data_IF_067333244057
#
_entry.id   IF_067333244057
#
_cell.length_a   1.000
_cell.length_b   1.000
_cell.length_c   1.000
_cell.angle_alpha   90.00
_cell.angle_beta   90.00
_cell.angle_gamma   90.00
#
_symmetry.space_group_name_H-M   'P 1'
#
loop_
_entity.id
_entity.type
_entity.pdbx_description
1 polymer ?
#
# COMPACT_ATOMS: atom_id res chain seq x y z
N UNK A 1 10.75 21.45 -83.27
CA UNK A 1 10.31 22.70 -82.57
C UNK A 1 10.83 22.43 -80.93
N UNK A 2 11.63 23.38 -80.73
CA UNK A 2 11.73 23.24 -79.43
C UNK A 2 10.70 24.46 -78.83
N UNK A 3 10.54 24.15 -77.45
CA UNK A 3 9.76 24.70 -76.83
C UNK A 3 10.71 24.97 -75.56
N UNK A 4 11.36 26.31 -75.07
CA UNK A 4 12.18 26.93 -74.02
C UNK A 4 11.55 26.84 -72.92
N UNK A 5 11.36 26.43 -71.97
CA UNK A 5 11.02 26.61 -70.82
C UNK A 5 11.79 27.81 -70.18
N UNK A 6 11.20 29.05 -70.09
CA UNK A 6 11.75 30.24 -68.95
C UNK A 6 11.53 29.58 -68.06
N UNK A 7 12.50 29.11 -66.99
CA UNK A 7 12.54 29.18 -65.46
C UNK A 7 12.43 30.52 -64.86
N UNK A 8 11.73 31.13 -64.08
CA UNK A 8 11.85 32.06 -63.57
C UNK A 8 12.05 31.78 -62.29
N UNK A 9 13.11 31.88 -61.54
CA UNK A 9 13.68 31.47 -60.20
C UNK A 9 13.33 32.95 -59.40
N UNK A 10 12.14 32.66 -58.49
CA UNK A 10 11.80 33.63 -57.48
C UNK A 10 12.67 33.32 -55.99
N UNK A 11 13.43 33.68 -56.19
CA UNK A 11 13.92 34.04 -54.82
C UNK A 11 13.09 33.85 -53.75
N UNK A 12 12.53 32.77 -53.45
CA UNK A 12 12.08 33.19 -51.92
C UNK A 12 12.94 32.32 -50.81
N UNK A 13 13.94 33.37 -50.71
CA UNK A 13 14.71 33.23 -49.58
C UNK A 13 13.83 32.58 -48.74
N UNK A 14 13.43 30.86 -48.31
CA UNK A 14 13.17 30.59 -46.95
C UNK A 14 13.69 31.13 -45.72
N UNK A 15 13.93 32.11 -44.80
CA UNK A 15 14.33 32.40 -43.65
C UNK A 15 13.80 30.87 -43.39
N UNK A 16 14.69 30.14 -43.31
CA UNK A 16 15.05 28.51 -41.80
C UNK A 16 14.88 29.41 -40.46
N UNK A 17 13.89 29.79 -39.70
CA UNK A 17 13.81 30.28 -38.23
C UNK A 17 14.02 29.22 -37.81
N UNK A 18 15.76 29.66 -37.33
CA UNK A 18 16.62 29.21 -36.35
C UNK A 18 16.24 29.11 -35.22
N UNK A 19 15.64 29.00 -34.04
CA UNK A 19 15.23 28.79 -32.46
C UNK A 19 16.04 29.48 -32.08
N UNK A 20 16.11 31.08 -31.21
CA UNK A 20 16.96 31.30 -30.81
C UNK A 20 17.46 30.32 -29.85
N UNK A 21 18.82 29.63 -29.81
CA UNK A 21 19.91 29.31 -28.46
C UNK A 21 18.77 28.36 -27.53
N UNK A 22 18.53 30.32 -26.91
CA UNK A 22 17.65 29.92 -25.38
C UNK A 22 16.32 29.53 -25.41
N UNK A 23 15.88 29.82 -26.79
CA UNK A 23 14.31 29.38 -26.79
C UNK A 23 14.34 27.59 -27.13
N UNK A 24 15.25 26.95 -27.89
CA UNK A 24 15.76 25.92 -28.14
C UNK A 24 16.16 25.25 -26.89
N UNK A 25 17.03 25.67 -25.90
CA UNK A 25 16.82 25.46 -24.87
C UNK A 25 15.72 25.38 -23.43
N UNK A 26 14.81 26.14 -23.99
CA UNK A 26 13.55 26.43 -22.96
C UNK A 26 12.48 25.38 -23.44
N UNK A 27 12.96 25.04 -25.04
CA UNK A 27 11.94 23.69 -25.04
C UNK A 27 12.15 22.38 -25.20
N UNK A 28 13.94 22.61 -25.19
CA UNK A 28 14.25 21.25 -24.69
C UNK A 28 14.18 20.78 -23.54
N UNK A 29 14.20 22.18 -22.28
CA UNK A 29 14.02 21.56 -20.87
C UNK A 29 12.53 21.38 -20.67
N UNK A 30 11.52 22.39 -21.21
CA UNK A 30 10.40 21.79 -20.67
C UNK A 30 9.63 20.38 -21.31
N UNK A 31 10.45 19.94 -22.65
CA UNK A 31 10.26 18.41 -23.27
C UNK A 31 10.77 17.37 -22.14
N UNK A 32 11.80 17.82 -22.05
CA UNK A 32 12.60 16.67 -20.94
C UNK A 32 11.86 16.17 -19.21
N UNK A 33 11.11 17.90 -19.05
CA UNK A 33 10.38 17.56 -18.20
C UNK A 33 8.85 17.26 -18.36
N UNK A 34 8.79 17.34 -19.50
CA UNK A 34 6.87 16.85 -19.65
C UNK A 34 7.14 15.00 -19.80
N UNK A 35 7.97 14.14 -20.02
CA UNK A 35 8.36 13.13 -20.30
C UNK A 35 8.97 12.24 -19.07
N UNK A 36 9.01 13.83 -17.67
CA UNK A 36 9.17 13.22 -16.45
C UNK A 36 10.81 12.92 -16.41
N UNK A 37 12.08 12.85 -17.39
CA UNK A 37 12.88 13.58 -16.80
C UNK A 37 13.57 14.62 -16.32
N UNK A 38 12.97 14.45 -15.07
CA UNK A 38 13.42 15.96 -14.58
C UNK A 38 14.61 15.92 -14.44
N UNK A 39 15.98 14.98 -13.83
CA UNK A 39 17.03 15.23 -13.67
C UNK A 39 18.08 15.93 -14.84
N UNK A 40 17.55 15.51 -15.90
CA UNK A 40 17.94 15.84 -17.23
C UNK A 40 17.49 17.13 -17.20
N UNK A 41 16.26 17.45 -17.26
CA UNK A 41 16.08 18.81 -17.53
C UNK A 41 16.13 20.07 -16.77
N UNK A 42 16.97 19.72 -15.61
CA UNK A 42 17.43 20.68 -14.34
C UNK A 42 19.15 21.91 -14.94
N UNK A 43 20.00 20.88 -16.26
CA UNK A 43 20.91 21.58 -16.26
C UNK A 43 20.97 22.65 -17.40
N UNK A 44 20.05 22.89 -18.42
CA UNK A 44 19.06 23.24 -19.46
C UNK A 44 18.85 24.71 -18.30
N UNK A 45 17.43 24.28 -17.33
CA UNK A 45 16.97 25.75 -16.68
C UNK A 45 18.18 26.09 -16.38
N UNK A 46 18.95 25.33 -15.29
CA UNK A 46 20.77 26.03 -15.12
C UNK A 46 21.31 27.52 -15.96
N UNK A 47 20.93 27.04 -17.14
CA UNK A 47 22.26 27.63 -18.48
C UNK A 47 20.96 28.35 -18.93
N UNK A 48 19.84 28.27 -18.78
CA UNK A 48 18.81 29.68 -19.04
C UNK A 48 19.21 30.70 -18.02
N UNK A 49 18.83 30.36 -17.11
CA UNK A 49 19.56 31.02 -15.58
C UNK A 49 20.41 31.87 -15.66
N UNK A 50 21.53 31.18 -15.82
CA UNK A 50 22.57 31.76 -16.06
C UNK A 50 23.03 32.93 -17.20
N UNK A 51 22.22 32.84 -18.32
CA UNK A 51 22.17 33.48 -19.91
C UNK A 51 20.94 34.56 -19.80
N UNK A 52 19.96 34.28 -18.93
CA UNK A 52 19.20 35.58 -18.75
C UNK A 52 18.64 35.78 -17.35
N UNK A 53 19.67 35.86 -16.39
CA UNK A 53 19.19 35.91 -15.37
C UNK A 53 17.59 35.58 -14.60
N UNK A 54 17.55 35.55 -13.14
CA UNK A 54 16.23 35.27 -12.78
C UNK A 54 14.93 35.38 -13.37
N UNK A 55 14.25 34.13 -13.96
CA UNK A 55 13.06 34.66 -14.55
C UNK A 55 11.73 33.45 -13.62
N UNK A 56 10.83 34.24 -13.16
CA UNK A 56 9.90 33.43 -12.51
C UNK A 56 9.46 32.53 -13.11
N UNK A 57 9.15 31.66 -14.55
CA UNK A 57 8.90 30.62 -15.21
C UNK A 57 10.01 29.14 -14.89
N UNK A 58 10.73 29.79 -15.27
CA UNK A 58 12.21 29.04 -15.66
C UNK A 58 12.62 28.66 -13.87
N UNK A 59 12.54 29.64 -13.39
CA UNK A 59 12.81 29.04 -11.50
C UNK A 59 12.06 28.30 -10.84
N UNK A 60 10.27 28.34 -11.52
CA UNK A 60 9.46 27.48 -11.21
C UNK A 60 9.73 26.38 -11.67
N UNK A 61 9.88 26.55 -13.06
CA UNK A 61 10.10 25.06 -13.71
C UNK A 61 11.13 23.81 -13.41
N UNK A 62 12.05 24.56 -12.54
CA UNK A 62 13.61 23.70 -11.60
C UNK A 62 12.83 23.69 -10.91
N UNK A 63 12.44 24.42 -10.01
CA UNK A 63 11.86 23.71 -9.21
C UNK A 63 11.05 22.82 -8.19
N UNK A 64 9.95 22.43 -9.61
CA UNK A 64 9.44 21.65 -9.72
C UNK A 64 10.02 19.89 -10.27
N UNK A 65 10.79 20.19 -11.21
CA UNK A 65 12.24 19.12 -11.14
C UNK A 65 12.59 18.70 -10.05
N UNK A 66 13.51 19.16 -9.43
CA UNK A 66 13.97 19.57 -8.04
C UNK A 66 13.20 18.51 -7.03
N UNK A 67 11.93 19.27 -7.14
CA UNK A 67 11.10 18.77 -5.75
C UNK A 67 10.73 17.08 -6.34
N UNK A 68 10.50 16.57 -7.75
CA UNK A 68 10.21 15.21 -8.16
C UNK A 68 11.67 14.51 -7.97
N UNK A 69 12.48 15.08 -8.07
CA UNK A 69 13.78 14.07 -7.87
C UNK A 69 13.98 13.69 -6.58
N UNK A 70 12.92 14.65 -5.55
CA UNK A 70 13.80 14.53 -4.15
C UNK A 70 14.53 15.45 -3.31
N UNK A 71 14.92 16.45 -4.45
CA UNK A 71 16.03 17.57 -4.04
C UNK A 71 14.99 18.94 -3.03
N UNK A 72 14.72 18.43 -2.21
CA UNK A 72 13.42 19.30 -1.24
C UNK A 72 14.30 20.45 -0.96
N UNK A 73 15.39 20.99 -0.16
CA UNK A 73 15.87 22.15 0.40
C UNK A 73 16.26 22.74 -1.21
N UNK A 74 17.10 22.40 -2.09
CA UNK A 74 17.02 22.93 -3.33
C UNK A 74 15.42 23.42 -3.88
N UNK A 75 14.71 22.43 -3.98
CA UNK A 75 13.52 22.94 -4.96
C UNK A 75 13.03 24.13 -3.88
N UNK A 76 12.54 24.01 -2.64
CA UNK A 76 12.53 25.20 -1.44
C UNK A 76 13.43 26.64 -2.13
N UNK A 77 14.33 26.65 -2.02
CA UNK A 77 15.20 28.06 -2.04
C UNK A 77 15.46 28.22 -3.53
N UNK A 78 14.94 27.67 -4.52
CA UNK A 78 15.00 28.08 -5.93
C UNK A 78 13.19 28.56 -6.05
N UNK A 79 12.14 27.83 -5.34
CA UNK A 79 10.98 28.61 -5.33
C UNK A 79 10.80 29.71 -4.65
N UNK A 80 11.51 30.13 -3.37
CA UNK A 80 12.01 31.33 -2.25
C UNK A 80 12.68 32.53 -3.76
N UNK A 81 13.25 31.73 -4.41
CA UNK A 81 13.93 32.85 -5.52
C UNK A 81 12.58 33.42 -6.63
N UNK A 82 11.89 31.99 -7.02
CA UNK A 82 10.60 33.02 -7.87
C UNK A 82 9.59 34.15 -7.06
N UNK A 83 9.58 33.81 -6.11
CA UNK A 83 8.87 34.51 -5.04
C UNK A 83 9.59 35.83 -4.96
N UNK A 84 10.72 36.19 -5.01
CA UNK A 84 11.37 37.48 -5.29
C UNK A 84 10.81 37.92 -6.53
N UNK A 85 10.54 37.41 -7.42
CA UNK A 85 9.66 37.89 -8.99
C UNK A 85 8.27 38.39 -8.40
N UNK A 86 7.72 37.17 -7.74
CA UNK A 86 6.23 37.25 -7.83
C UNK A 86 5.54 36.73 -6.51
N UNK A 87 5.77 37.38 -5.49
CA UNK A 87 5.06 37.17 -4.17
C UNK A 87 3.69 36.78 -3.85
N UNK A 88 3.21 36.78 -4.79
CA UNK A 88 1.56 36.70 -4.63
C UNK A 88 1.04 35.85 -5.51
N UNK A 89 1.83 35.06 -6.23
CA UNK A 89 1.60 33.29 -7.00
C UNK A 89 1.33 32.38 -5.51
N UNK A 90 -0.12 32.44 -5.47
CA UNK A 90 -0.83 31.36 -4.72
C UNK A 90 -0.01 30.04 -4.93
N UNK A 91 -0.32 29.82 -6.28
CA UNK A 91 0.58 28.10 -6.56
C UNK A 91 1.49 27.73 -6.43
N UNK A 92 2.58 28.82 -6.06
CA UNK A 92 4.01 28.23 -5.81
C UNK A 92 4.15 28.65 -4.71
N UNK A 93 2.99 29.44 -3.56
CA UNK A 93 3.10 29.07 -2.35
C UNK A 93 2.38 27.86 -1.70
N UNK A 94 1.91 27.14 -2.63
CA UNK A 94 1.20 25.77 -2.33
C UNK A 94 1.92 24.84 -2.62
N UNK A 95 3.14 25.13 -3.55
CA UNK A 95 3.84 24.43 -4.25
C UNK A 95 4.87 24.51 -3.50
N UNK A 96 5.44 25.60 -2.66
CA UNK A 96 6.45 25.06 -1.28
C UNK A 96 5.72 24.29 -0.40
N UNK A 97 4.85 24.27 0.19
CA UNK A 97 3.96 23.21 1.03
C UNK A 97 3.86 22.53 0.47
N UNK A 98 3.99 21.66 -0.65
CA UNK A 98 3.70 20.15 -1.02
C UNK A 98 5.45 19.91 -0.78
N UNK A 99 6.38 20.48 -1.51
CA UNK A 99 7.54 20.46 -0.84
C UNK A 99 8.12 19.89 0.70
N UNK A 100 7.36 20.92 1.42
CA UNK A 100 7.70 20.83 3.07
C UNK A 100 6.99 19.21 3.22
N UNK A 101 5.79 19.71 2.61
CA UNK A 101 4.98 18.07 3.05
C UNK A 101 5.16 16.40 2.75
N UNK A 102 6.25 16.47 1.60
CA UNK A 102 6.88 15.40 0.92
C UNK A 102 8.34 15.62 1.69
N UNK A 103 9.27 16.58 2.30
CA UNK A 103 10.34 16.45 3.19
C UNK A 103 9.58 16.18 4.65
N UNK A 104 8.38 15.61 5.09
CA UNK A 104 7.98 15.22 6.05
C UNK A 104 8.33 16.63 6.94
N UNK A 105 8.28 17.78 6.76
CA UNK A 105 7.61 18.89 7.28
C UNK A 105 6.52 19.72 7.59
N UNK A 106 5.22 19.32 8.16
CA UNK A 106 4.40 19.67 8.29
C UNK A 106 3.77 20.78 8.80
N UNK A 107 4.71 20.96 9.84
CA UNK A 107 4.23 22.27 10.16
C UNK A 107 5.04 23.49 9.31
N UNK A 108 6.08 23.33 8.61
CA UNK A 108 5.86 24.32 7.41
C UNK A 108 4.77 24.35 6.07
N UNK A 109 4.52 23.28 5.20
CA UNK A 109 4.13 23.04 4.93
C UNK A 109 2.47 23.68 4.86
N UNK A 110 2.06 23.56 6.33
CA UNK A 110 0.63 23.89 6.67
C UNK A 110 1.14 26.09 6.52
N UNK A 111 2.08 26.44 6.93
CA UNK A 111 2.19 27.63 6.56
C UNK A 111 2.07 28.54 5.25
N UNK A 112 2.92 27.28 4.33
CA UNK A 112 3.04 27.63 3.32
C UNK A 112 1.82 27.45 2.12
N UNK A 113 0.50 26.91 2.86
CA UNK A 113 -0.30 26.40 2.58
C UNK A 113 -1.60 27.47 2.82
N UNK A 114 -1.25 27.85 4.05
CA UNK A 114 -2.30 28.92 4.89
C UNK A 114 -1.83 30.31 4.12
N UNK A 115 -0.51 30.89 3.71
CA UNK A 115 -0.32 31.95 2.80
C UNK A 115 -0.85 31.42 1.21
N UNK A 116 -0.97 30.63 0.70
CA UNK A 116 -1.26 30.35 -0.52
C UNK A 116 -2.88 30.72 -0.94
N UNK A 117 -3.34 29.96 0.33
CA UNK A 117 -4.90 30.71 0.93
C UNK A 117 -4.93 31.70 1.07
N UNK A 118 -4.45 32.08 1.86
CA UNK A 118 -4.60 34.09 2.12
C UNK A 118 -4.87 34.80 0.81
N UNK A 119 -3.81 34.53 -0.28
CA UNK A 119 -3.82 35.34 -1.30
C UNK A 119 -4.84 34.92 -2.23
N UNK A 120 -5.45 33.17 -2.78
CA UNK A 120 -6.43 32.83 -3.59
C UNK A 120 -7.10 31.81 -2.60
N UNK A 121 -8.16 32.24 -1.83
CA UNK A 121 -9.44 31.56 -0.87
C UNK A 121 -10.11 30.43 -1.73
N UNK A 122 -10.01 30.65 -3.09
CA UNK A 122 -10.81 29.52 -4.28
C UNK A 122 -9.82 28.59 -4.28
N UNK A 123 -8.69 27.86 -3.80
CA UNK A 123 -7.63 27.17 -4.63
C UNK A 123 -7.78 25.81 -3.36
N UNK A 124 -8.94 25.18 -3.54
CA UNK A 124 -9.53 24.28 -2.82
C UNK A 124 -8.34 23.27 -2.94
N UNK A 125 -7.07 22.63 -3.95
CA UNK A 125 -6.54 21.88 -3.19
C UNK A 125 -5.71 22.65 -2.62
N UNK A 126 -5.14 23.80 -1.84
CA UNK A 126 -4.39 24.09 -0.71
C UNK A 126 -4.99 23.88 0.58
N UNK A 127 -6.54 23.89 0.60
CA UNK A 127 -7.26 23.56 1.78
C UNK A 127 -7.10 21.78 1.66
N UNK A 128 -7.05 21.15 0.74
CA UNK A 128 -7.27 19.77 0.78
C UNK A 128 -5.60 19.04 1.50
N UNK A 129 -4.79 19.81 0.72
CA UNK A 129 -3.20 19.75 0.96
C UNK A 129 -2.81 20.05 2.44
N UNK A 130 -3.29 21.19 3.23
CA UNK A 130 -3.38 21.52 4.43
C UNK A 130 -4.48 20.68 5.61
N UNK A 131 -5.08 20.23 5.11
CA UNK A 131 -5.59 18.76 5.63
C UNK A 131 -4.65 18.05 5.78
N UNK A 132 -4.56 17.84 5.33
CA UNK A 132 -3.37 16.07 5.05
C UNK A 132 -2.26 16.08 5.49
N UNK A 133 -1.75 17.70 5.97
CA UNK A 133 -0.57 17.94 6.71
C UNK A 133 -1.16 17.91 8.00
N UNK A 134 -1.77 18.23 8.76
CA UNK A 134 -2.90 18.44 9.70
C UNK A 134 -2.81 17.33 10.21
N UNK A 135 -3.39 16.36 9.26
CA UNK A 135 -3.69 14.62 9.69
C UNK A 135 -2.51 14.21 10.18
N UNK A 136 -1.30 14.15 9.06
CA UNK A 136 -0.01 13.90 9.58
C UNK A 136 0.74 14.51 11.20
N UNK A 137 0.00 15.67 11.51
CA UNK A 137 0.24 15.44 13.07
C UNK A 137 -0.76 15.52 14.04
N UNK A 138 -1.67 14.71 13.74
CA UNK A 138 -2.62 13.92 14.21
C UNK A 138 -3.52 14.39 14.36
N UNK A 139 -3.83 15.80 14.40
CA UNK A 139 -4.89 16.87 14.20
C UNK A 139 -6.26 16.58 13.74
N UNK A 140 -6.73 15.69 13.39
CA UNK A 140 -7.98 15.08 12.59
C UNK A 140 -9.20 16.01 12.46
N UNK A 141 -9.73 16.50 13.56
CA UNK A 141 -10.67 17.57 14.05
C UNK A 141 -10.21 18.93 12.99
N UNK A 142 -8.87 19.16 13.17
CA UNK A 142 -8.65 20.45 11.82
C UNK A 142 -8.34 19.41 10.51
N UNK A 143 -7.96 18.48 10.45
CA UNK A 143 -7.91 18.07 8.93
C UNK A 143 -8.96 18.37 8.54
N UNK A 144 -10.25 17.66 9.06
CA UNK A 144 -11.73 17.52 8.83
C UNK A 144 -11.71 18.75 8.37
N UNK A 145 -11.64 19.86 9.41
CA UNK A 145 -12.51 21.17 8.89
C UNK A 145 -11.69 21.34 7.28
N UNK A 146 -10.60 21.45 7.45
CA UNK A 146 -9.81 21.59 6.54
C UNK A 146 -10.22 21.10 4.59
N UNK A 147 -10.76 19.69 5.30
CA UNK A 147 -10.95 18.98 3.66
C UNK A 147 -12.39 19.56 3.83
N UNK A 148 -13.51 19.49 5.02
CA UNK A 148 -14.63 20.15 4.35
C UNK A 148 -14.85 21.41 3.70
N UNK A 149 -14.03 22.81 4.37
CA UNK A 149 -13.35 23.61 3.42
C UNK A 149 -13.15 23.47 1.97
N UNK A 150 -12.37 22.81 1.44
CA UNK A 150 -11.85 22.32 0.42
C UNK A 150 -13.07 22.12 -0.71
N UNK A 151 -13.61 21.33 0.04
CA UNK A 151 -15.16 20.68 -0.16
C UNK A 151 -16.29 21.83 -0.79
N UNK A 152 -16.24 22.77 0.51
CA UNK A 152 -17.05 23.98 -0.12
C UNK A 152 -16.41 24.59 -1.04
N UNK A 153 -14.99 24.95 -1.54
CA UNK A 153 -14.88 25.83 -2.46
C UNK A 153 -14.78 25.32 -3.98
N UNK A 154 -14.70 23.85 -4.00
CA UNK A 154 -14.92 22.67 -5.14
C UNK A 154 -15.49 21.65 -4.72
N UNK A 155 -16.53 21.13 -4.52
CA UNK A 155 -17.35 20.01 -4.55
C UNK A 155 -16.90 18.87 -5.53
N UNK A 156 -16.07 19.01 -6.55
CA UNK A 156 -15.39 18.11 -7.62
C UNK A 156 -14.32 17.55 -6.88
N UNK A 157 -13.62 18.09 -6.09
CA UNK A 157 -12.18 17.61 -5.63
C UNK A 157 -12.00 16.32 -5.05
N UNK A 158 -11.71 15.46 -5.67
CA UNK A 158 -11.97 13.77 -5.16
C UNK A 158 -10.89 13.48 -4.61
N UNK A 159 -9.56 14.15 -3.86
CA UNK A 159 -8.71 13.93 -2.91
C UNK A 159 -9.37 14.55 -2.13
N UNK A 160 -10.33 15.65 -1.62
CA UNK A 160 -10.48 15.72 -0.35
C UNK A 160 -11.60 14.89 0.21
N UNK A 161 -12.75 14.28 -1.06
CA UNK A 161 -13.48 13.88 -0.69
C UNK A 161 -12.33 12.42 0.17
N UNK A 162 -11.54 12.16 -1.05
CA UNK A 162 -10.62 10.57 -0.58
C UNK A 162 -10.12 10.86 0.66
N UNK A 163 -9.38 11.88 0.95
CA UNK A 163 -8.88 12.29 2.13
C UNK A 163 -9.91 12.20 3.84
N UNK A 164 -10.76 13.02 3.30
CA UNK A 164 -11.98 12.81 4.99
C UNK A 164 -12.38 11.70 4.88
N UNK A 165 -12.39 10.33 3.86
CA UNK A 165 -12.80 9.65 4.51
C UNK A 165 -12.01 8.74 5.41
N UNK A 166 -11.07 9.14 5.28
CA UNK A 166 -10.19 8.20 6.30
C UNK A 166 -10.28 8.93 7.58
N UNK A 167 -10.56 10.27 7.99
CA UNK A 167 -10.96 10.88 8.79
C UNK A 167 -11.94 10.39 9.92
N UNK A 168 -13.30 10.08 8.66
CA UNK A 168 -14.34 9.69 9.19
C UNK A 168 -14.42 8.31 9.68
N UNK A 169 -13.54 7.37 8.59
CA UNK A 169 -13.44 5.80 9.27
C UNK A 169 -12.50 5.68 10.22
N UNK A 170 -11.59 6.55 10.61
CA UNK A 170 -10.77 6.63 11.89
C UNK A 170 -11.54 7.14 13.07
N UNK A 171 -13.06 7.48 12.86
CA UNK A 171 -13.68 8.62 14.27
C UNK A 171 -14.48 7.38 14.19
N UNK A 172 -14.91 6.30 13.42
CA UNK A 172 -15.70 4.95 13.60
C UNK A 172 -16.97 5.10 12.78
N UNK A 173 -17.39 6.68 11.98
CA UNK A 173 -18.47 7.00 11.24
C UNK A 173 -17.83 6.20 9.59
N UNK A 174 -18.00 4.85 9.52
CA UNK A 174 -18.00 3.76 8.44
C UNK A 174 -18.83 4.23 7.37
N UNK A 175 -20.42 4.95 8.22
CA UNK A 175 -21.32 5.12 6.48
C UNK A 175 -20.86 6.32 5.74
N UNK A 176 -20.49 7.65 6.69
CA UNK A 176 -19.66 8.88 6.24
C UNK A 176 -18.50 8.71 5.07
N UNK A 177 -17.61 7.30 5.48
CA UNK A 177 -16.25 7.36 4.83
C UNK A 177 -16.48 6.44 3.64
N UNK A 178 -17.57 5.76 3.64
CA UNK A 178 -18.08 5.31 2.50
C UNK A 178 -18.64 5.76 1.71
N UNK A 179 -19.70 6.57 1.93
CA UNK A 179 -19.86 8.27 1.52
C UNK A 179 -19.25 8.89 0.39
N UNK A 180 -17.79 9.40 1.31
CA UNK A 180 -17.14 10.46 0.89
C UNK A 180 -16.55 9.30 -0.42
N UNK A 181 -15.98 8.47 0.14
CA UNK A 181 -15.38 7.43 -1.39
C UNK A 181 -15.91 7.43 -2.45
N UNK A 182 -17.45 7.47 -2.25
CA UNK A 182 -18.47 7.42 -3.58
C UNK A 182 -18.45 8.85 -4.21
N UNK A 183 -18.65 10.11 -3.66
CA UNK A 183 -18.30 10.92 -3.96
C UNK A 183 -16.93 11.15 -4.75
N UNK A 184 -15.74 10.89 -3.79
CA UNK A 184 -14.38 10.63 -4.65
C UNK A 184 -14.61 10.10 -5.93
N UNK A 185 -14.92 8.85 -6.22
CA UNK A 185 -15.36 7.82 -7.64
C UNK A 185 -16.12 9.06 -8.19
N UNK A 186 -17.14 9.26 -7.95
CA UNK A 186 -17.95 10.36 -9.27
C UNK A 186 -17.39 11.38 -9.23
N UNK A 187 -16.43 12.40 -8.60
CA UNK A 187 -15.64 13.37 -9.08
C UNK A 187 -14.77 13.19 -9.90
N UNK A 188 -13.75 12.07 -9.44
CA UNK A 188 -12.82 11.41 -10.68
C UNK A 188 -12.94 9.56 -10.69
N UNK A 189 -13.50 9.25 -11.61
CA UNK A 189 -14.05 8.10 -12.35
C UNK A 189 -12.89 6.85 -12.79
N UNK A 190 -12.16 7.11 -12.39
CA UNK A 190 -10.63 6.59 -12.50
C UNK A 190 -9.92 6.46 -11.54
N UNK A 191 -9.90 7.01 -10.67
CA UNK A 191 -9.47 6.70 -9.22
C UNK A 191 -9.37 5.66 -8.46
N UNK A 192 -8.41 4.77 -9.05
CA UNK A 192 -8.58 3.81 -8.58
C UNK A 192 -8.20 3.51 -6.96
N UNK A 193 -7.32 4.51 -6.04
CA UNK A 193 -7.57 4.36 -4.60
C UNK A 193 -8.71 4.02 -3.94
N UNK A 194 -9.79 4.96 -4.37
CA UNK A 194 -10.95 4.93 -3.66
C UNK A 194 -11.75 3.87 -3.92
N UNK A 195 -11.65 3.21 -5.26
CA UNK A 195 -12.48 2.09 -5.16
C UNK A 195 -11.54 1.19 -4.34
N UNK A 196 -10.16 0.80 -4.22
CA UNK A 196 -9.73 -0.25 -3.50
C UNK A 196 -9.94 0.13 -1.80
N UNK A 197 -10.15 1.89 -1.43
CA UNK A 197 -10.75 1.72 0.13
C UNK A 197 -12.34 1.34 0.15
N UNK A 198 -13.13 1.38 -0.55
CA UNK A 198 -14.63 1.37 -0.41
C UNK A 198 -14.47 -0.02 -0.83
N UNK A 199 -13.68 -1.27 -1.24
CA UNK A 199 -13.31 -2.25 -1.73
C UNK A 199 -12.87 -3.16 0.26
N UNK A 200 -12.09 -2.23 0.21
CA UNK A 200 -11.89 -2.25 2.17
C UNK A 200 -12.83 -2.37 3.06
N UNK A 201 -13.57 -1.38 3.01
CA UNK A 201 -14.62 -0.85 4.02
C UNK A 201 -15.80 -1.55 3.80
N UNK A 202 -15.95 -2.24 2.60
CA UNK A 202 -16.92 -3.25 2.64
C UNK A 202 -16.76 -4.53 3.00
N UNK A 203 -15.66 -4.94 2.65
CA UNK A 203 -14.97 -5.62 3.22
C UNK A 203 -14.93 -6.37 5.06
N UNK A 204 -14.61 -4.92 5.55
CA UNK A 204 -14.69 -5.42 6.71
C UNK A 204 -16.08 -5.11 7.42
N UNK A 205 -16.95 -4.37 6.61
CA UNK A 205 -18.10 -4.75 7.01
C UNK A 205 -18.44 -6.04 7.03
N UNK A 206 -18.28 -7.14 6.17
CA UNK A 206 -18.51 -8.24 6.03
C UNK A 206 -20.06 -8.48 5.16
N UNK A 207 -19.46 -7.32 3.96
CA UNK A 207 -20.16 -7.22 2.91
C UNK A 207 -19.15 -7.93 1.23
N UNK A 208 -18.16 -9.36 1.26
CA UNK A 208 -17.43 -9.61 0.39
C UNK A 208 -18.35 -9.22 -1.13
N UNK A 209 -19.07 -9.66 -1.09
CA UNK A 209 -19.16 -8.82 -3.07
C UNK A 209 -19.34 -7.94 -3.34
N UNK A 210 -19.55 -6.74 -2.83
CA UNK A 210 -19.57 -5.29 -2.44
C UNK A 210 -18.23 -5.30 -2.76
N UNK A 211 -17.39 -6.01 -2.03
CA UNK A 211 -15.82 -5.79 -2.16
C UNK A 211 -15.32 -6.56 -2.92
N UNK A 212 -15.30 -7.76 -3.78
CA UNK A 212 -14.99 -7.58 -4.97
C UNK A 212 -15.50 -6.88 -5.97
N UNK A 213 -16.49 -6.49 -5.56
CA UNK A 213 -16.75 -5.53 -6.95
C UNK A 213 -16.05 -4.04 -7.17
N UNK A 214 -15.57 -3.73 -6.14
CA UNK A 214 -14.85 -2.17 -5.77
C UNK A 214 -13.52 -3.00 -5.92
N UNK A 215 -12.92 -3.64 -5.38
CA UNK A 215 -11.54 -4.06 -6.09
C UNK A 215 -11.13 -4.49 -7.53
N UNK A 216 -12.27 -4.95 -8.29
CA UNK A 216 -12.37 -4.92 -9.67
C UNK A 216 -12.28 -3.76 -10.52
N UNK A 217 -13.23 -2.98 -9.86
CA UNK A 217 -12.85 -1.69 -10.29
C UNK A 217 -11.75 -0.59 -10.22
N UNK A 218 -11.29 -1.09 -8.94
CA UNK A 218 -9.59 -0.89 -8.45
C UNK A 218 -8.85 -0.97 -9.85
N UNK A 219 -8.64 -2.43 -9.74
CA UNK A 219 -7.73 -3.13 -10.80
C UNK A 219 -8.34 -2.75 -12.45
N UNK A 220 -9.27 -2.62 -12.59
CA UNK A 220 -9.90 -1.87 -14.07
C UNK A 220 -9.27 -0.96 -14.20
N UNK A 221 -9.06 0.51 -13.01
CA UNK A 221 -8.46 1.46 -12.89
C UNK A 221 -7.02 1.79 -13.04
N UNK A 222 -6.35 0.95 -12.80
CA UNK A 222 -4.62 0.51 -12.45
C UNK A 222 -4.63 -0.75 -12.67
N UNK A 223 -4.06 -1.45 -13.03
CA UNK A 223 -3.94 -3.17 -13.54
C UNK A 223 -2.39 -3.09 -12.49
N UNK A 224 -1.68 -2.79 -12.61
CA UNK A 224 -0.21 -2.62 -12.29
C UNK A 224 -0.01 -2.88 -10.40
N UNK A 225 -1.45 -2.31 -9.29
CA UNK A 225 -0.88 -2.39 -8.25
C UNK A 225 -1.27 -4.05 -7.31
N UNK A 226 -0.24 -4.41 -7.46
CA UNK A 226 -0.95 -5.97 -7.15
C UNK A 226 -1.32 -5.99 -5.34
N UNK A 227 -1.50 -5.27 -4.82
CA UNK A 227 -2.31 -4.79 -3.60
C UNK A 227 -3.96 -5.01 -4.00
N UNK A 228 -4.10 -4.81 -4.71
CA UNK A 228 -5.58 -4.28 -5.32
C UNK A 228 -6.18 -6.22 -5.40
N UNK A 229 -5.52 -6.53 -6.46
CA UNK A 229 -5.38 -8.29 -6.54
C UNK A 229 -5.80 -8.75 -5.29
N UNK A 230 -4.51 -8.28 -4.29
CA UNK A 230 -4.39 -9.31 -3.26
C UNK A 230 -5.40 -9.18 -2.06
N UNK A 231 -6.09 -7.93 -1.89
CA UNK A 231 -7.13 -7.42 -1.87
C UNK A 231 -8.67 -8.02 -1.87
N UNK A 232 -9.01 -8.15 -3.19
CA UNK A 232 -9.89 -8.81 -3.60
C UNK A 232 -9.83 -10.34 -3.64
N UNK A 233 -8.89 -10.93 -4.02
CA UNK A 233 -8.19 -12.62 -2.85
C UNK A 233 -8.47 -13.01 -1.73
N UNK A 234 -8.49 -11.81 -0.71
CA UNK A 234 -8.92 -11.86 0.37
C UNK A 234 -10.35 -12.15 0.67
N UNK A 235 -11.12 -11.18 -0.22
CA UNK A 235 -12.99 -11.05 -0.20
C UNK A 235 -12.91 -12.81 -0.74
N UNK A 236 -12.75 -13.04 -1.73
CA UNK A 236 -12.87 -14.23 -2.45
C UNK A 236 -12.72 -15.30 -1.25
N UNK A 237 -11.71 -15.18 -0.61
CA UNK A 237 -11.72 -16.29 0.88
C UNK A 237 -12.85 -16.23 1.70
N UNK A 238 -13.12 -14.72 2.05
CA UNK A 238 -14.54 -14.83 3.12
C UNK A 238 -15.71 -15.32 2.46
N UNK A 239 -16.07 -14.86 1.26
CA UNK A 239 -16.87 -15.67 0.46
C UNK A 239 -16.52 -17.25 0.04
N UNK A 240 -15.77 -17.93 0.82
CA UNK A 240 -15.58 -19.37 0.70
C UNK A 240 -15.05 -19.82 -1.09
N UNK A 241 -14.95 -18.59 -1.66
CA UNK A 241 -14.11 -19.25 -3.38
C UNK A 241 -12.47 -19.10 -3.31
N UNK A 242 -12.16 -20.01 -2.80
CA UNK A 242 -11.05 -20.26 -2.59
C UNK A 242 -10.15 -20.48 -3.99
N UNK A 243 -10.69 -20.76 -5.06
CA UNK A 243 -9.96 -20.90 -6.34
C UNK A 243 -10.12 -19.58 -7.03
N UNK A 244 -11.12 -19.02 -6.98
CA UNK A 244 -10.68 -17.32 -7.39
C UNK A 244 -10.05 -16.63 -6.72
N UNK A 245 -9.95 -17.01 -5.24
CA UNK A 245 -8.63 -16.14 -4.29
C UNK A 245 -7.18 -16.39 -4.88
N UNK A 246 -7.10 -17.76 -5.10
CA UNK A 246 -5.72 -18.60 -5.74
C UNK A 246 -5.27 -17.60 -7.04
N UNK A 247 -6.41 -17.59 -7.98
CA UNK A 247 -6.27 -17.08 -9.05
C UNK A 247 -5.81 -15.52 -9.08
N UNK A 248 -6.36 -14.70 -7.98
CA UNK A 248 -6.19 -13.40 -7.69
C UNK A 248 -4.91 -12.59 -7.07
N UNK A 249 -4.61 -13.90 -6.22
CA UNK A 249 -2.85 -14.11 -5.86
C UNK A 249 -2.19 -14.30 -6.81
N UNK A 250 -1.92 -15.14 -7.42
CA UNK A 250 -1.45 -15.00 -8.57
C UNK A 250 -1.33 -14.02 -9.34
N UNK A 251 -2.47 -13.67 -9.70
CA UNK A 251 -2.13 -12.58 -10.71
C UNK A 251 -1.64 -10.99 -10.17
N UNK A 252 -1.63 -10.67 -8.59
CA UNK A 252 -0.51 -10.01 -7.79
C UNK A 252 1.00 -10.36 -7.94
N UNK A 253 0.95 -11.24 -8.31
CA UNK A 253 2.57 -12.34 -8.30
C UNK A 253 2.89 -11.88 -9.82
N UNK A 254 2.21 -11.44 -10.75
CA UNK A 254 2.58 -11.10 -12.00
C UNK A 254 2.61 -9.94 -12.50
N UNK A 255 2.47 -9.07 -11.42
CA UNK A 255 2.82 -7.74 -11.47
C UNK A 255 3.75 -7.40 -10.47
N UNK A 256 3.80 -7.70 -9.38
CA UNK A 256 4.88 -7.68 -7.98
C UNK A 256 5.39 -9.08 -7.74
N UNK A 257 6.17 -9.99 -7.84
CA UNK A 257 6.24 -10.82 -8.18
C UNK A 257 7.24 -11.36 -6.35
N UNK A 258 7.49 -10.16 -6.34
CA UNK A 258 7.80 -9.91 -4.11
C UNK A 258 6.93 -9.70 -3.42
N UNK A 259 5.64 -9.64 -4.07
CA UNK A 259 4.81 -8.96 -3.05
C UNK A 259 4.31 -10.20 -2.32
N UNK A 260 5.16 -9.94 -0.68
CA UNK A 260 5.28 -10.75 0.31
C UNK A 260 3.54 -11.49 0.40
N UNK A 261 2.82 -10.35 0.98
CA UNK A 261 1.49 -10.57 0.88
C UNK A 261 0.66 -11.66 0.35
N UNK A 262 0.83 -11.60 -1.07
CA UNK A 262 0.19 -12.18 -2.11
C UNK A 262 1.25 -13.52 -2.37
N UNK A 263 2.25 -13.81 -1.75
CA UNK A 263 3.42 -15.07 -1.70
C UNK A 263 2.59 -15.63 -0.51
N UNK A 264 2.73 -15.69 0.50
CA UNK A 264 1.81 -16.33 1.83
C UNK A 264 0.64 -16.23 1.36
N UNK A 265 -0.37 -15.65 0.81
CA UNK A 265 -1.93 -15.86 0.71
C UNK A 265 -1.77 -17.10 -0.37
N UNK A 266 -0.99 -16.88 -1.47
CA UNK A 266 -0.57 -17.95 -2.46
C UNK A 266 -0.89 -19.01 -2.00
N UNK A 267 0.36 -19.26 -1.54
CA UNK A 267 0.64 -19.80 0.14
C UNK A 267 -0.15 -20.91 0.19
N UNK A 268 -1.08 -20.21 1.24
CA UNK A 268 -2.00 -20.84 2.31
C UNK A 268 -3.00 -21.24 1.45
N UNK A 269 -3.28 -20.78 0.17
CA UNK A 269 -4.91 -21.23 -0.38
C UNK A 269 -4.40 -21.94 -1.71
N UNK A 270 -3.08 -22.61 -1.58
CA UNK A 270 -2.65 -23.93 -2.18
C UNK A 270 -2.68 -25.09 -1.22
N UNK A 271 -2.21 -24.64 -0.20
CA UNK A 271 -2.54 -25.64 0.85
C UNK A 271 -3.93 -26.09 1.34
N UNK A 272 -4.98 -25.08 1.17
CA UNK A 272 -6.39 -25.61 1.16
C UNK A 272 -6.56 -25.84 -0.36
N UNK A 273 -5.67 -25.95 -1.19
CA UNK A 273 -6.43 -26.86 -2.48
C UNK A 273 -5.84 -28.08 -2.79
N UNK A 274 -4.76 -28.39 -1.53
CA UNK A 274 -3.89 -30.12 -1.48
C UNK A 274 -2.51 -29.65 -2.57
N UNK A 275 -2.51 -28.91 -3.12
CA UNK A 275 -1.22 -28.04 -3.86
C UNK A 275 -0.09 -27.66 -3.33
N UNK A 276 0.14 -29.25 -2.06
CA UNK A 276 1.79 -28.97 -1.53
C UNK A 276 2.84 -28.27 -2.25
N UNK A 277 3.30 -29.09 -2.98
CA UNK A 277 4.51 -28.03 -3.85
C UNK A 277 4.22 -26.54 -3.68
N UNK A 278 3.48 -26.33 -4.18
CA UNK A 278 3.00 -24.99 -5.17
C UNK A 278 3.00 -23.95 -3.60
N UNK A 279 2.39 -24.55 -2.50
CA UNK A 279 2.19 -24.14 -1.46
C UNK A 279 3.60 -23.62 -0.01
N UNK A 280 4.64 -24.64 -0.66
CA UNK A 280 5.90 -24.67 -0.09
C UNK A 280 6.77 -23.75 -0.87
N UNK A 281 6.28 -23.78 -2.38
CA UNK A 281 7.59 -22.59 -3.34
C UNK A 281 6.93 -21.13 -2.98
N UNK A 282 5.90 -20.98 -2.53
CA UNK A 282 4.85 -19.74 -2.42
C UNK A 282 5.58 -19.07 -1.23
N UNK A 283 5.47 -19.59 -0.02
CA UNK A 283 5.70 -19.70 1.20
C UNK A 283 7.39 -19.19 1.99
N UNK A 284 7.98 -20.49 1.07
CA UNK A 284 9.53 -20.31 1.21
C UNK A 284 9.88 -19.10 0.63
N UNK A 285 9.67 -18.60 -0.44
CA UNK A 285 9.68 -17.47 -1.28
C UNK A 285 9.41 -16.14 -0.34
N UNK A 286 8.19 -16.37 0.56
CA UNK A 286 8.01 -14.96 1.16
C UNK A 286 8.86 -14.86 2.67
N UNK A 287 8.80 -16.45 2.96
CA UNK A 287 10.30 -16.34 4.22
C UNK A 287 11.75 -15.91 3.48
N UNK A 288 11.81 -16.34 2.60
CA UNK A 288 13.42 -15.74 2.35
C UNK A 288 13.80 -13.93 1.49
N UNK A 289 12.28 -13.23 1.51
CA UNK A 289 11.92 -12.06 1.74
C UNK A 289 12.06 -11.41 3.22
N UNK A 290 11.26 -12.30 3.78
CA UNK A 290 11.10 -11.81 5.53
C UNK A 290 10.66 -13.26 6.28
N UNK A 291 12.29 -13.20 6.67
CA UNK A 291 12.57 -14.55 7.47
C UNK A 291 12.60 -14.48 8.79
N UNK A 292 11.65 -13.48 9.63
CA UNK A 292 11.61 -12.95 10.93
C UNK A 292 9.61 -13.04 11.42
N UNK A 293 9.26 -13.60 10.36
CA UNK A 293 7.77 -13.60 10.44
C UNK A 293 7.03 -15.35 10.63
N UNK A 294 6.78 -15.31 11.88
CA UNK A 294 6.62 -16.65 12.58
C UNK A 294 5.31 -17.40 11.64
N UNK A 295 4.33 -16.70 11.01
CA UNK A 295 3.15 -17.54 10.28
C UNK A 295 3.66 -17.96 9.16
N UNK A 296 4.53 -17.95 8.96
CA UNK A 296 5.06 -18.34 7.28
C UNK A 296 5.96 -19.40 7.64
N UNK A 297 6.67 -19.73 8.63
CA UNK A 297 7.09 -21.09 9.40
C UNK A 297 6.19 -21.98 10.00
N UNK A 298 5.41 -21.02 10.41
CA UNK A 298 4.38 -21.90 11.08
C UNK A 298 3.22 -22.69 9.51
N UNK A 299 3.16 -22.10 9.05
CA UNK A 299 2.63 -22.53 7.40
C UNK A 299 3.40 -23.52 6.45
N UNK A 300 5.07 -23.11 6.31
CA UNK A 300 5.27 -24.55 6.07
C UNK A 300 5.00 -25.94 6.99
N UNK A 301 5.30 -25.43 8.37
CA UNK A 301 5.05 -26.48 9.33
C UNK A 301 4.00 -27.70 8.64
N UNK A 302 2.09 -26.40 8.55
CA UNK A 302 1.46 -27.20 8.23
C UNK A 302 1.35 -28.26 7.24
N UNK A 303 2.07 -27.13 6.07
CA UNK A 303 2.08 -28.31 4.46
C UNK A 303 2.68 -29.57 4.90
N UNK A 304 3.85 -29.24 5.82
CA UNK A 304 4.56 -30.96 6.00
C UNK A 304 3.84 -31.77 7.16
N UNK A 305 3.12 -31.43 7.79
CA UNK A 305 2.58 -31.87 8.63
C UNK A 305 1.54 -33.03 8.07
N UNK A 306 0.92 -32.27 6.69
CA UNK A 306 -0.25 -32.85 6.47
C UNK A 306 -0.14 -33.87 5.01
N UNK A 307 1.68 -33.72 4.93
CA UNK A 307 2.36 -34.91 4.27
C UNK A 307 3.06 -35.75 5.00
N UNK A 308 2.41 -35.40 6.01
CA UNK A 308 3.31 -36.63 7.13
C UNK A 308 4.33 -36.42 7.06
N UNK A 309 5.06 -35.78 7.14
CA UNK A 309 6.86 -35.06 7.08
C UNK A 309 6.58 -34.27 8.63
N UNK A 310 6.62 -34.82 9.32
CA UNK A 310 6.33 -34.88 11.36
C UNK A 310 7.65 -34.55 11.63
N UNK A 311 9.17 -34.85 11.12
CA UNK A 311 10.22 -34.00 11.77
C UNK A 311 10.16 -32.68 10.95
N UNK A 312 9.68 -32.57 9.50
CA UNK A 312 9.92 -31.51 9.42
C UNK A 312 8.96 -30.25 9.66
N UNK A 313 8.20 -30.60 10.24
CA UNK A 313 7.28 -29.94 10.42
C UNK A 313 7.32 -29.25 11.52
N UNK A 314 7.98 -30.18 12.95
CA UNK A 314 8.06 -29.30 14.34
C UNK A 314 9.70 -28.92 14.08
N UNK A 315 10.44 -29.31 12.96
CA UNK A 315 11.97 -28.24 12.84
C UNK A 315 11.24 -26.92 12.89
N UNK A 316 10.14 -26.80 11.66
CA UNK A 316 8.87 -25.34 11.23
C UNK A 316 8.61 -24.87 12.53
N UNK A 317 8.47 -25.57 13.21
CA UNK A 317 7.41 -25.17 14.54
C UNK A 317 8.22 -24.73 15.77
N UNK A 318 9.83 -25.20 15.42
CA UNK A 318 10.77 -24.88 16.01
C UNK A 318 11.38 -23.57 16.66
N UNK A 319 11.12 -23.28 14.61
CA UNK A 319 11.63 -21.80 14.63
C UNK A 319 10.66 -20.78 14.72
N UNK A 320 9.14 -21.08 14.69
CA UNK A 320 8.47 -20.66 15.35
C UNK A 320 8.17 -20.06 17.06
N UNK A 321 8.97 -21.24 17.62
CA UNK A 321 9.38 -20.70 19.18
C UNK A 321 10.39 -20.40 19.61
N UNK A 322 11.65 -20.35 18.42
CA UNK A 322 12.22 -19.40 18.97
C UNK A 322 12.55 -17.84 18.24
N UNK A 323 11.82 -17.47 17.61
CA UNK A 323 10.95 -16.16 17.40
C UNK A 323 10.13 -15.94 18.65
N UNK A 324 9.42 -16.38 19.02
CA UNK A 324 7.38 -16.14 19.45
C UNK A 324 7.61 -17.53 20.89
N UNK A 325 8.50 -17.58 21.59
CA UNK A 325 8.63 -18.39 22.72
C UNK A 325 7.37 -18.83 23.57
N UNK A 326 6.81 -17.64 24.07
CA UNK A 326 5.16 -17.83 24.65
C UNK A 326 3.93 -17.92 23.93
N UNK A 327 4.02 -18.45 22.68
CA UNK A 327 3.00 -18.43 21.59
C UNK A 327 2.30 -19.67 21.85
N UNK A 328 1.10 -19.78 22.58
CA UNK A 328 0.74 -21.74 23.35
C UNK A 328 0.70 -22.35 22.19
N UNK A 329 -0.06 -21.65 20.56
CA UNK A 329 -0.18 -22.39 19.00
C UNK A 329 1.05 -23.65 18.90
N UNK A 330 2.17 -23.50 18.99
CA UNK A 330 3.23 -23.80 18.74
C UNK A 330 3.28 -24.60 19.15
N UNK A 331 3.77 -24.96 20.54
CA UNK A 331 3.67 -26.00 21.73
C UNK A 331 2.63 -26.68 21.12
N UNK A 332 1.21 -26.34 21.11
CA UNK A 332 0.00 -27.47 20.70
C UNK A 332 0.22 -28.50 19.64
N UNK A 333 0.97 -27.37 18.41
CA UNK A 333 1.10 -27.41 17.14
C UNK A 333 1.89 -28.87 16.92
N UNK A 334 3.26 -28.53 17.88
CA UNK A 334 4.26 -29.87 17.79
C UNK A 334 3.77 -31.13 18.95
N UNK A 335 3.02 -30.95 19.75
CA UNK A 335 2.39 -31.91 20.07
C UNK A 335 1.64 -32.82 19.82
N UNK A 336 0.87 -31.98 18.56
CA UNK A 336 -0.36 -32.99 17.93
C UNK A 336 0.55 -33.81 17.04
N UNK A 337 1.91 -33.82 16.56
CA UNK A 337 2.62 -34.30 15.89
C UNK A 337 2.65 -35.95 16.27
N UNK A 338 2.49 -35.88 17.92
CA UNK A 338 2.68 -37.07 18.65
C UNK A 338 1.42 -37.96 19.01
N UNK A 339 1.78 -39.17 18.30
CA UNK A 339 0.93 -40.16 18.88
C UNK A 339 0.78 -40.91 20.14
N UNK A 340 -0.34 -42.12 20.46
CA UNK A 340 -0.21 -42.97 21.91
C UNK A 340 1.54 -43.16 22.49
N UNK A 341 2.16 -43.81 20.78
CA UNK A 341 3.31 -44.06 21.18
C UNK A 341 4.13 -43.62 21.92
N UNK A 342 4.34 -42.06 21.94
CA UNK A 342 5.29 -41.26 22.16
C UNK A 342 4.09 -40.21 23.37
N UNK A 343 3.54 -40.47 24.01
CA UNK A 343 2.34 -40.15 24.72
C UNK A 343 3.19 -38.99 25.94
N UNK A 344 4.18 -39.39 26.34
CA UNK A 344 4.82 -38.53 27.30
C UNK A 344 5.74 -37.84 26.89
N UNK A 345 6.08 -37.28 25.70
CA UNK A 345 6.37 -35.86 24.89
C UNK A 345 5.10 -35.36 24.74
N UNK A 346 4.07 -35.45 24.21
CA UNK A 346 2.78 -35.54 23.72
C UNK A 346 2.49 -34.58 24.81
N UNK A 347 2.64 -35.31 26.37
CA UNK A 347 1.81 -34.58 27.05
C UNK A 347 2.40 -33.37 28.08
N UNK A 348 4.41 -33.93 27.38
CA UNK A 348 4.90 -32.32 28.10
C UNK A 348 4.48 -31.27 26.85
N UNK A 349 4.70 -31.09 25.62
CA UNK A 349 4.19 -30.17 24.53
C UNK A 349 2.74 -29.63 25.33
N UNK A 350 1.71 -30.39 25.21
CA UNK A 350 0.59 -29.95 25.87
C UNK A 350 0.28 -29.53 27.27
N UNK A 351 1.43 -29.60 27.96
CA UNK A 351 1.28 -29.24 29.39
C UNK A 351 1.83 -27.66 28.75
N UNK A 352 3.14 -27.62 28.51
CA UNK A 352 3.20 -26.56 27.70
C UNK A 352 2.29 -24.58 27.61
N UNK A 353 1.62 -25.61 26.68
CA UNK A 353 0.65 -25.44 25.78
C UNK A 353 -0.22 -24.81 26.63
N UNK A 354 -1.22 -25.46 27.64
CA UNK A 354 -2.06 -25.24 28.71
C UNK A 354 -1.81 -24.09 29.64
N UNK A 355 -0.14 -24.31 30.18
CA UNK A 355 0.55 -23.19 30.89
C UNK A 355 0.41 -21.65 30.31
N UNK A 356 0.44 -22.07 29.22
CA UNK A 356 0.43 -20.40 28.27
C UNK A 356 -0.92 -20.35 27.63
N UNK A 357 -2.36 -20.97 27.88
CA UNK A 357 -3.37 -20.52 27.84
C UNK A 357 -4.22 -21.39 26.56
N UNK A 358 -3.57 -22.61 25.65
CA UNK A 358 -4.24 -23.27 24.94
C UNK A 358 -5.09 -23.93 25.39
N UNK A 359 -6.41 -23.62 25.13
CA UNK A 359 -7.92 -24.44 25.76
C UNK A 359 -7.89 -25.94 25.06
N UNK A 360 -7.13 -26.17 24.01
CA UNK A 360 -7.65 -27.49 23.75
C UNK A 360 -6.45 -27.87 23.92
N UNK A 361 -5.40 -27.98 24.35
CA UNK A 361 -4.27 -29.18 25.03
C UNK A 361 -4.86 -28.93 26.63
N UNK A 362 -5.83 -27.99 27.13
CA UNK A 362 -5.88 -28.14 28.72
C UNK A 362 -7.36 -29.26 28.59
N UNK A 363 -7.84 -29.19 27.81
CA UNK A 363 -9.30 -30.31 27.19
C UNK A 363 -8.46 -31.56 27.37
N UNK A 364 -7.68 -31.60 26.31
CA UNK A 364 -6.82 -32.93 26.08
C UNK A 364 -6.28 -33.62 27.34
N UNK A 365 -5.56 -32.86 27.96
CA UNK A 365 -4.80 -33.26 29.40
C UNK A 365 -5.67 -33.51 30.52
N UNK A 366 -6.78 -32.75 30.99
CA UNK A 366 -8.01 -32.95 31.23
C UNK A 366 -8.70 -34.50 31.46
N UNK A 367 -8.92 -34.73 30.16
CA UNK A 367 -9.53 -36.00 29.17
C UNK A 367 -8.83 -37.00 29.53
N UNK A 368 -7.40 -37.21 29.86
CA UNK A 368 -6.39 -38.17 29.98
C UNK A 368 -6.21 -38.37 31.09
N UNK A 369 -6.18 -37.46 32.42
CA UNK A 369 -6.65 -37.73 33.82
C UNK A 369 -8.19 -38.61 34.20
N UNK A 370 -9.02 -37.97 33.62
CA UNK A 370 -10.50 -39.00 34.02
C UNK A 370 -10.19 -40.03 33.43
N UNK A 371 -9.57 -40.55 32.15
CA UNK A 371 -9.55 -42.31 31.81
C UNK A 371 -8.62 -42.98 32.43
N UNK A 372 -7.59 -42.09 33.64
CA UNK A 372 -6.85 -43.16 33.98
C UNK A 372 -7.66 -43.15 35.79
N UNK A 373 -8.00 -42.68 36.03
CA UNK A 373 -9.00 -42.53 37.27
C UNK A 373 -10.46 -43.77 36.92
N UNK A 374 -10.69 -43.61 35.93
CA UNK A 374 -11.43 -44.93 35.86
C UNK A 374 -10.90 -46.18 35.81
N UNK A 375 -9.92 -46.12 35.04
CA UNK A 375 -9.23 -47.14 34.90
C UNK A 375 -8.87 -47.84 36.38
N UNK A 376 -8.19 -46.90 37.17
CA UNK A 376 -8.17 -47.18 38.36
C UNK A 376 -9.18 -47.55 39.33
N UNK A 377 -10.12 -47.30 39.03
CA UNK A 377 -11.65 -47.44 39.64
C UNK A 377 -12.13 -48.69 39.24
N UNK A 378 -11.87 -48.74 38.00
CA UNK A 378 -12.34 -50.45 37.33
C UNK A 378 -11.56 -51.29 38.27
N UNK A 379 -10.08 -51.45 37.82
CA UNK A 379 -8.90 -52.22 38.52
C UNK A 379 -9.19 -52.85 40.38
N UNK A 380 -9.98 -51.52 40.91
CA UNK A 380 -9.64 -51.86 42.37
C UNK A 380 -11.42 -52.54 42.71
N UNK A 381 -12.46 -52.39 41.93
CA UNK A 381 -13.50 -52.93 41.96
C UNK A 381 -13.18 -54.81 41.39
N UNK A 382 -12.89 -54.61 40.17
CA UNK A 382 -12.26 -56.19 39.77
C UNK A 382 -11.25 -57.39 41.29
N UNK A 383 -10.40 -56.24 41.87
CA UNK A 383 -9.53 -56.73 42.80
C UNK A 383 -10.42 -56.93 44.25
N UNK A 384 -11.91 -56.24 44.42
CA UNK A 384 -12.62 -56.61 45.84
C UNK A 384 -13.88 -57.39 45.07
N UNK A 385 -13.64 -58.19 44.16
CA UNK A 385 -15.02 -59.34 43.38
C UNK A 385 -13.99 -60.57 43.64
N UNK A 386 -12.54 -61.00 43.51
CA UNK A 386 -11.90 -61.66 43.97
C UNK A 386 -10.97 -62.46 45.56
#
# INVERSE_FOLDING_TARGET
MLCTLVLLASNISVIAYVPDEVNAMKVTADSLKSIQMYKEAIPYYDSLLTKNGKQFDILKAKGECLAQIGEISSAILVYKSALEIDSLDAYLWKQIGDAYAFGNIPSSAIKSYARSISINPKLSYAYSAMGSAYNQLNSADTAEMAFKKALEVDSLNHEAWYNLSFILNAKGNVSGAMESLKKSISAKSDFAPAYNNLGMLYYGAGFPDSAIASFNSAILNDRSNANYYNNAGLACLEHRDTITAYRYFKNALLYDSLHVKSLYNAGLTSYYLLQYSNAIQFIQKALTIQPNVPEYWYALGLVHASKNEKHIAAGYWNQCLQLDKDNPKYYYAIGSLYDETAKEVKVDYFTKAANLGDEKAKAWLDAQKTSKEEQKGNTKSKKKKR
#
